data_IF_193560322177
#
_entry.id   IF_193560322177
#
_cell.length_a   1.000
_cell.length_b   1.000
_cell.length_c   1.000
_cell.angle_alpha   90.00
_cell.angle_beta   90.00
_cell.angle_gamma   90.00
#
_symmetry.space_group_name_H-M   'P 1'
#
loop_
_entity.id
_entity.type
_entity.pdbx_description
1 polymer ?
#
# COMPACT_ATOMS: atom_id res chain seq x y z
N UNK A 1 -2.33 47.93 -51.81
CA UNK A 1 -1.05 46.63 -50.97
C UNK A 1 -1.18 46.44 -49.26
N UNK A 2 -2.23 45.18 -49.70
CA UNK A 2 -2.77 44.76 -48.57
C UNK A 2 -1.53 43.75 -47.50
N UNK A 3 -1.57 44.44 -46.43
CA UNK A 3 -0.26 43.60 -45.28
C UNK A 3 -1.05 42.68 -45.20
N UNK A 4 -1.17 40.96 -45.29
CA UNK A 4 -1.32 40.13 -44.89
C UNK A 4 -0.34 39.62 -43.30
N UNK A 5 -1.93 40.10 -42.31
CA UNK A 5 -1.99 40.22 -41.06
C UNK A 5 -1.12 38.84 -40.85
N UNK A 6 -0.05 38.09 -40.39
CA UNK A 6 0.19 36.96 -40.19
C UNK A 6 -0.55 36.42 -38.80
N UNK A 7 -1.49 36.54 -38.52
CA UNK A 7 -2.07 35.90 -36.84
C UNK A 7 -1.49 34.22 -36.75
N UNK A 8 -0.33 34.40 -36.70
CA UNK A 8 0.52 33.43 -36.30
C UNK A 8 0.45 33.30 -34.58
N UNK A 9 -0.10 31.91 -34.21
CA UNK A 9 -0.35 32.26 -32.17
C UNK A 9 -1.28 33.52 -31.75
N UNK A 10 -2.30 32.97 -31.85
CA UNK A 10 -3.34 33.55 -30.84
C UNK A 10 -2.60 32.75 -29.12
N UNK A 11 -1.89 33.04 -28.47
CA UNK A 11 -1.98 32.22 -27.21
C UNK A 11 -3.03 32.03 -26.49
N UNK A 12 -3.63 30.72 -26.73
CA UNK A 12 -5.21 30.91 -26.21
C UNK A 12 -5.00 31.01 -24.71
N UNK A 13 -5.36 32.63 -24.20
CA UNK A 13 -5.47 32.76 -22.83
C UNK A 13 -6.50 31.83 -22.03
N UNK A 14 -5.17 30.44 -21.51
CA UNK A 14 -5.80 29.34 -20.45
C UNK A 14 -6.53 30.44 -19.36
N UNK A 15 -7.78 30.43 -19.18
CA UNK A 15 -8.38 30.77 -18.17
C UNK A 15 -9.42 32.14 -18.16
N UNK A 16 -10.31 32.08 -18.99
CA UNK A 16 -11.37 33.58 -18.91
C UNK A 16 -13.13 32.68 -18.98
N UNK A 17 -13.18 31.49 -19.37
CA UNK A 17 -14.48 30.89 -18.82
C UNK A 17 -15.19 29.49 -18.36
N UNK A 18 -14.81 29.58 -17.02
CA UNK A 18 -15.54 28.48 -16.01
C UNK A 18 -14.33 27.31 -16.06
N UNK A 19 -13.89 27.19 -14.16
CA UNK A 19 -13.39 25.92 -13.90
C UNK A 19 -14.05 24.30 -14.75
N UNK A 20 -13.13 23.35 -14.90
CA UNK A 20 -13.68 22.29 -15.38
C UNK A 20 -14.77 21.78 -14.43
N UNK A 21 -16.15 21.45 -14.99
CA UNK A 21 -17.22 20.78 -14.02
C UNK A 21 -16.84 19.54 -13.55
N UNK A 22 -17.28 19.09 -12.54
CA UNK A 22 -17.40 18.01 -12.15
C UNK A 22 -18.29 16.74 -13.29
N UNK A 23 -18.08 15.35 -13.21
CA UNK A 23 -19.09 14.61 -14.30
C UNK A 23 -19.71 14.17 -13.21
N UNK A 24 -21.01 13.93 -13.72
CA UNK A 24 -21.83 13.15 -12.90
C UNK A 24 -21.56 11.58 -11.95
N UNK A 25 -21.51 11.11 -11.15
CA UNK A 25 -21.08 9.97 -10.37
C UNK A 25 -21.14 8.56 -10.97
N UNK A 26 -22.61 8.75 -12.07
CA UNK A 26 -23.06 8.09 -12.57
C UNK A 26 -22.26 7.29 -13.98
N UNK A 27 -21.31 8.44 -14.66
CA UNK A 27 -20.63 8.41 -15.32
C UNK A 27 -19.17 7.87 -15.12
N UNK A 28 -19.27 8.54 -14.25
CA UNK A 28 -17.66 8.46 -13.34
C UNK A 28 -17.58 6.74 -13.68
N UNK A 29 -18.35 5.84 -12.81
CA UNK A 29 -19.16 4.48 -12.56
C UNK A 29 -18.62 3.79 -14.13
N UNK A 30 -19.51 4.35 -14.89
CA UNK A 30 -18.96 3.66 -16.15
C UNK A 30 -18.20 3.47 -17.18
N UNK A 31 -16.80 4.28 -16.78
CA UNK A 31 -15.76 4.19 -17.33
C UNK A 31 -14.60 3.18 -16.37
N UNK A 32 -14.40 2.88 -17.87
CA UNK A 32 -13.41 1.40 -17.31
C UNK A 32 -12.09 1.84 -17.85
N UNK A 33 -11.33 2.51 -18.34
CA UNK A 33 -10.35 3.32 -18.63
C UNK A 33 -10.06 4.65 -18.31
N UNK A 34 -8.93 5.16 -18.02
CA UNK A 34 -8.27 6.48 -18.27
C UNK A 34 -8.22 6.77 -19.92
N UNK A 35 -8.29 6.22 -20.67
CA UNK A 35 -7.95 6.57 -22.25
C UNK A 35 -9.77 6.55 -22.68
N UNK A 36 -10.32 5.90 -22.35
CA UNK A 36 -11.91 5.73 -22.47
C UNK A 36 -12.73 7.11 -21.84
N UNK A 37 -12.30 7.71 -20.05
CA UNK A 37 -12.66 8.62 -19.87
C UNK A 37 -12.10 10.06 -20.89
N UNK A 38 -11.01 10.14 -21.50
CA UNK A 38 -10.06 11.39 -22.21
C UNK A 38 -10.87 11.40 -23.49
N UNK A 39 -11.53 9.92 -23.86
CA UNK A 39 -12.46 10.13 -25.41
C UNK A 39 -13.65 10.78 -25.27
N UNK A 40 -14.22 10.30 -23.43
CA UNK A 40 -16.02 10.72 -23.37
C UNK A 40 -15.61 12.12 -23.04
N UNK A 41 -14.59 12.89 -22.73
CA UNK A 41 -14.32 14.24 -22.27
C UNK A 41 -14.49 15.05 -23.47
N UNK A 42 -13.69 14.43 -24.72
CA UNK A 42 -13.15 15.04 -25.98
C UNK A 42 -14.89 14.98 -27.09
N UNK A 43 -15.47 13.86 -26.64
CA UNK A 43 -16.67 13.82 -27.41
C UNK A 43 -17.97 14.02 -27.27
N UNK A 44 -18.02 14.52 -25.46
CA UNK A 44 -18.81 15.26 -25.15
C UNK A 44 -19.16 16.99 -25.02
N UNK A 45 -17.75 17.24 -25.11
CA UNK A 45 -17.41 18.32 -25.52
C UNK A 45 -17.24 19.09 -26.87
N UNK A 46 -17.43 18.36 -27.97
CA UNK A 46 -17.38 18.45 -29.16
C UNK A 46 -15.87 19.15 -29.27
N UNK A 47 -14.84 18.86 -28.74
CA UNK A 47 -13.26 19.46 -29.19
C UNK A 47 -12.44 18.63 -30.35
N UNK A 48 -12.39 19.46 -31.06
CA UNK A 48 -11.26 19.05 -32.05
C UNK A 48 -9.71 18.60 -31.25
N UNK A 49 -9.62 17.22 -31.69
CA UNK A 49 -8.13 17.25 -30.93
C UNK A 49 -7.01 17.42 -31.24
N UNK A 50 -6.94 18.23 -32.34
CA UNK A 50 -6.16 19.50 -32.75
C UNK A 50 -6.16 21.07 -32.00
N UNK A 51 -7.53 20.87 -31.36
CA UNK A 51 -7.53 22.15 -30.34
C UNK A 51 -7.14 21.50 -29.30
N UNK A 52 -7.61 20.68 -28.82
CA UNK A 52 -7.02 19.82 -27.47
C UNK A 52 -5.69 19.84 -27.15
N UNK A 53 -4.67 19.19 -28.31
CA UNK A 53 -3.49 19.12 -28.65
C UNK A 53 -2.57 20.06 -28.22
N UNK A 54 -3.07 21.56 -29.31
CA UNK A 54 -2.45 23.20 -28.93
C UNK A 54 -2.69 23.04 -27.61
N UNK A 55 -3.58 22.75 -26.37
CA UNK A 55 -3.92 23.50 -25.21
C UNK A 55 -2.73 23.00 -24.20
N UNK A 56 -2.64 21.61 -24.75
CA UNK A 56 -1.61 20.76 -23.87
C UNK A 56 0.35 20.65 -24.64
N UNK A 57 0.55 21.50 -25.79
CA UNK A 57 1.58 21.67 -25.99
C UNK A 57 2.21 20.24 -26.78
N UNK A 58 1.32 19.48 -27.28
CA UNK A 58 1.42 17.94 -27.99
C UNK A 58 1.13 17.80 -29.31
N UNK A 59 1.73 17.30 -29.68
CA UNK A 59 0.81 16.43 -31.07
C UNK A 59 0.21 16.29 -31.31
N UNK A 60 -1.18 16.29 -32.58
CA UNK A 60 -2.47 15.38 -32.57
C UNK A 60 -2.40 14.25 -32.51
N UNK A 61 -0.89 13.43 -33.17
CA UNK A 61 -0.77 12.01 -33.10
C UNK A 61 -0.70 11.51 -31.41
N UNK A 62 0.46 12.19 -30.72
CA UNK A 62 0.28 12.10 -29.21
C UNK A 62 -1.33 11.87 -28.62
N UNK A 63 -1.90 12.79 -28.95
CA UNK A 63 -3.30 12.82 -28.05
C UNK A 63 -4.16 11.33 -28.46
N UNK A 64 -3.66 11.23 -29.78
CA UNK A 64 -4.71 10.30 -30.45
C UNK A 64 -3.99 8.79 -29.88
N UNK A 65 -3.40 8.86 -29.16
CA UNK A 65 -2.38 7.62 -29.02
C UNK A 65 -2.60 7.32 -27.59
N UNK A 66 -2.98 8.55 -26.87
CA UNK A 66 -3.71 8.62 -25.63
C UNK A 66 -5.17 8.36 -25.63
N UNK A 67 -6.27 8.73 -26.21
CA UNK A 67 -6.96 8.88 -26.46
C UNK A 67 -7.90 6.60 -26.67
N UNK A 68 -6.21 6.33 -27.53
CA UNK A 68 -7.05 5.12 -27.53
C UNK A 68 -6.10 3.71 -27.05
N UNK A 69 -5.63 4.22 -25.95
CA UNK A 69 -5.16 3.70 -24.88
C UNK A 69 -3.72 3.02 -25.01
N UNK A 70 -2.85 3.61 -26.61
CA UNK A 70 -1.43 3.14 -26.84
C UNK A 70 -0.44 3.58 -25.65
N UNK A 71 -0.76 4.98 -25.07
CA UNK A 71 0.11 5.39 -24.57
C UNK A 71 -0.51 5.91 -23.21
N UNK A 72 -0.18 5.72 -22.10
CA UNK A 72 -0.70 6.23 -20.58
C UNK A 72 -0.80 7.42 -20.91
N UNK A 73 -1.74 8.16 -19.93
CA UNK A 73 -1.86 9.44 -19.94
C UNK A 73 -0.84 9.93 -18.82
N UNK A 74 0.09 10.68 -19.03
CA UNK A 74 1.10 11.71 -17.51
C UNK A 74 0.24 12.12 -16.81
N UNK A 75 0.69 11.89 -15.28
CA UNK A 75 0.04 12.56 -14.48
C UNK A 75 -0.06 14.14 -14.85
N UNK A 76 1.16 14.91 -14.94
CA UNK A 76 0.96 15.95 -15.30
C UNK A 76 0.18 17.05 -16.39
N UNK A 77 -0.44 15.96 -17.36
CA UNK A 77 -1.21 16.35 -18.28
C UNK A 77 -2.88 16.19 -17.99
N UNK A 78 -3.28 15.82 -16.70
CA UNK A 78 -4.42 15.25 -16.20
C UNK A 78 -5.38 16.59 -15.90
N UNK A 79 -4.14 17.69 -15.59
CA UNK A 79 -4.52 18.86 -15.10
C UNK A 79 -4.96 19.78 -16.38
N UNK A 80 -3.97 20.05 -17.28
CA UNK A 80 -3.90 20.47 -18.97
C UNK A 80 -5.43 20.48 -19.69
N UNK A 81 -5.48 18.25 -19.21
CA UNK A 81 -6.59 18.27 -20.22
C UNK A 81 -7.74 18.36 -19.89
N UNK A 82 -7.90 18.30 -18.65
CA UNK A 82 -9.52 18.67 -17.62
C UNK A 82 -9.89 19.99 -18.27
N UNK A 83 -9.26 21.16 -18.26
CA UNK A 83 -8.65 22.42 -18.64
C UNK A 83 -9.30 22.25 -20.34
N UNK A 84 -8.65 21.88 -20.72
CA UNK A 84 -8.49 21.82 -22.31
C UNK A 84 -10.32 21.59 -22.49
N UNK A 85 -10.40 20.25 -21.94
CA UNK A 85 -12.14 19.51 -22.34
C UNK A 85 -13.01 20.38 -21.85
N UNK A 86 -12.76 21.07 -20.28
CA UNK A 86 -13.99 21.63 -19.44
C UNK A 86 -14.79 20.39 -18.41
N UNK A 87 -13.94 19.37 -18.28
CA UNK A 87 -14.78 18.67 -17.53
C UNK A 87 -13.22 18.07 -16.31
N UNK A 88 -13.45 17.26 -15.10
CA UNK A 88 -13.01 16.90 -14.66
C UNK A 88 -13.36 15.14 -14.79
N UNK A 89 -13.56 14.59 -15.12
CA UNK A 89 -13.95 13.15 -15.22
C UNK A 89 -12.78 12.29 -15.35
N UNK A 90 -11.91 12.75 -15.77
CA UNK A 90 -10.62 11.81 -16.13
C UNK A 90 -9.74 12.05 -14.61
N UNK A 91 -9.65 13.22 -13.88
CA UNK A 91 -9.78 13.05 -12.71
C UNK A 91 -10.04 12.17 -11.62
N UNK A 92 -11.47 12.59 -11.25
CA UNK A 92 -12.81 11.43 -11.13
C UNK A 92 -12.33 10.01 -10.81
N UNK A 93 -12.14 10.01 -12.45
CA UNK A 93 -11.43 8.72 -12.19
C UNK A 93 -10.43 7.84 -11.47
N UNK A 94 -9.56 8.67 -12.15
CA UNK A 94 -7.91 8.29 -11.21
C UNK A 94 -8.44 8.08 -10.14
N UNK A 95 -8.87 9.31 -9.25
CA UNK A 95 -9.28 9.27 -7.77
C UNK A 95 -10.03 8.20 -7.02
N UNK A 96 -11.00 7.86 -8.08
CA UNK A 96 -12.14 6.40 -7.82
C UNK A 96 -11.06 4.98 -8.31
N UNK A 97 -10.28 5.14 -8.91
CA UNK A 97 -9.05 4.34 -8.86
C UNK A 97 -8.40 3.97 -7.75
N UNK A 98 -7.58 5.01 -7.48
CA UNK A 98 -6.81 5.04 -6.23
C UNK A 98 -7.41 4.82 -5.14
N UNK A 99 -8.76 5.17 -4.90
CA UNK A 99 -9.60 4.85 -3.64
C UNK A 99 -9.95 3.44 -3.91
N UNK A 100 -9.91 2.98 -4.70
CA UNK A 100 -10.10 1.40 -4.54
C UNK A 100 -9.18 1.08 -4.72
N UNK A 101 -7.76 1.13 -5.06
CA UNK A 101 -6.79 0.33 -4.89
C UNK A 101 -6.58 0.54 -3.37
N UNK A 102 -6.76 1.09 -2.95
CA UNK A 102 -6.16 1.31 -1.51
C UNK A 102 -7.39 0.38 -0.45
N UNK A 103 -8.53 -0.36 -0.95
CA UNK A 103 -9.31 -1.06 -0.32
C UNK A 103 -9.11 -2.30 -1.24
N UNK A 104 -8.23 -2.93 -2.29
CA UNK A 104 -7.67 -3.97 -2.52
C UNK A 104 -8.04 -5.35 -1.54
N UNK A 105 -8.98 -5.57 -1.89
CA UNK A 105 -10.26 -7.45 -1.23
C UNK A 105 -9.41 -8.06 -1.71
N UNK A 106 -8.33 -8.01 -3.03
CA UNK A 106 -7.67 -9.06 -3.41
C UNK A 106 -6.67 -9.32 -2.16
N UNK A 107 -5.73 -8.88 -1.91
CA UNK A 107 -4.55 -9.08 -0.51
C UNK A 107 -5.51 -9.52 0.74
N UNK A 108 -6.48 -8.87 1.20
CA UNK A 108 -7.28 -9.85 2.11
C UNK A 108 -7.70 -10.95 2.03
N UNK A 109 -8.55 -11.32 0.68
CA UNK A 109 -8.99 -12.66 0.17
C UNK A 109 -7.62 -13.53 -0.12
N UNK A 110 -6.79 -13.36 -0.48
CA UNK A 110 -5.42 -13.87 -1.03
C UNK A 110 -4.88 -14.39 0.62
N UNK A 111 -4.97 -13.56 1.60
CA UNK A 111 -4.55 -13.69 2.81
C UNK A 111 -5.69 -14.80 3.88
N UNK A 112 -6.78 -14.23 3.53
CA UNK A 112 -7.98 -15.57 3.62
C UNK A 112 -8.05 -16.43 2.76
N UNK A 113 -7.88 -16.49 1.54
CA UNK A 113 -7.19 -18.16 1.01
C UNK A 113 -6.66 -18.57 1.25
N UNK A 114 -5.24 -18.32 1.94
CA UNK A 114 -3.77 -18.85 2.93
C UNK A 114 -4.69 -19.34 3.85
N UNK A 115 -5.07 -18.78 4.60
CA UNK A 115 -5.43 -19.42 5.90
C UNK A 115 -6.57 -20.31 6.05
N UNK A 116 -7.36 -20.53 4.55
CA UNK A 116 -8.31 -21.25 4.69
C UNK A 116 -7.61 -22.92 3.91
N UNK A 117 -6.73 -22.53 3.28
CA UNK A 117 -6.10 -23.46 2.44
C UNK A 117 -4.95 -24.47 3.74
N UNK A 118 -4.72 -23.55 4.87
CA UNK A 118 -3.46 -24.15 5.83
C UNK A 118 -4.82 -24.85 7.10
N UNK A 119 -5.10 -26.01 6.62
CA UNK A 119 -5.99 -26.92 7.30
C UNK A 119 -4.72 -27.52 8.21
N UNK A 120 -5.24 -27.67 9.52
CA UNK A 120 -4.88 -27.95 11.03
C UNK A 120 -4.08 -29.36 10.31
N UNK A 121 -2.55 -28.93 10.35
CA UNK A 121 -1.45 -30.01 10.16
C UNK A 121 -2.39 -31.06 11.56
N UNK A 122 -2.70 -32.08 10.91
CA UNK A 122 -3.46 -33.37 12.15
C UNK A 122 -1.48 -33.41 12.64
N UNK A 123 -2.19 -33.32 14.38
CA UNK A 123 -0.91 -33.62 15.16
C UNK A 123 -0.03 -34.97 14.58
N UNK A 124 1.17 -34.77 14.56
CA UNK A 124 1.69 -35.62 14.29
C UNK A 124 1.60 -36.57 15.13
N UNK A 125 1.48 -38.22 14.67
CA UNK A 125 1.46 -38.84 15.95
C UNK A 125 2.12 -39.12 17.17
N UNK A 126 1.69 -38.93 18.06
CA UNK A 126 2.09 -39.20 19.65
C UNK A 126 2.38 -40.75 19.26
N UNK A 127 3.21 -41.62 19.24
CA UNK A 127 3.66 -42.61 19.35
C UNK A 127 2.53 -43.82 20.65
N UNK A 128 2.39 -44.91 19.74
CA UNK A 128 2.06 -45.70 20.17
C UNK A 128 3.06 -46.95 21.05
N UNK A 129 2.90 -46.71 22.42
CA UNK A 129 3.54 -47.36 23.48
C UNK A 129 2.63 -48.36 24.00
N UNK A 130 2.53 -49.71 23.55
CA UNK A 130 1.52 -50.75 24.42
C UNK A 130 2.44 -51.08 25.68
N UNK A 131 2.26 -51.79 26.35
CA UNK A 131 2.64 -51.98 27.59
C UNK A 131 3.42 -53.32 27.91
N UNK A 132 4.49 -53.10 28.84
CA UNK A 132 5.03 -54.42 29.15
C UNK A 132 6.42 -54.86 30.00
N UNK A 133 6.45 -54.70 31.08
CA UNK A 133 7.88 -55.19 32.33
C UNK A 133 9.42 -54.92 31.87
N UNK A 134 9.46 -53.86 33.10
CA UNK A 134 10.73 -53.77 34.31
C UNK A 134 11.73 -54.36 33.70
N UNK A 135 12.37 -53.50 34.04
CA UNK A 135 14.15 -53.82 34.43
C UNK A 135 14.39 -52.54 35.73
N UNK A 136 14.40 -52.74 36.87
CA UNK A 136 15.45 -52.43 38.06
C UNK A 136 16.85 -51.94 38.01
N UNK A 137 17.33 -51.22 37.84
CA UNK A 137 19.11 -51.21 37.82
C UNK A 137 19.14 -51.10 39.88
N UNK A 138 20.18 -52.10 40.17
CA UNK A 138 20.76 -51.86 41.03
C UNK A 138 21.35 -51.37 42.04
N UNK A 139 21.58 -50.79 43.45
CA UNK A 139 22.27 -50.40 44.21
C UNK A 139 23.80 -51.52 44.34
N UNK A 140 24.86 -50.06 43.73
CA UNK A 140 26.17 -50.87 44.58
C UNK A 140 26.88 -49.42 44.73
N UNK A 141 27.20 -48.75 45.85
CA UNK A 141 28.43 -48.12 46.05
C UNK A 141 28.55 -48.29 47.68
N UNK A 142 29.28 -48.53 48.31
CA UNK A 142 30.24 -49.18 49.53
C UNK A 142 30.90 -48.07 49.77
N UNK A 143 31.30 -47.61 51.47
CA UNK A 143 31.90 -46.81 51.58
C UNK A 143 32.24 -45.44 51.75
N UNK A 144 31.80 -44.80 52.86
CA UNK A 144 32.24 -44.85 54.18
C UNK A 144 30.95 -44.62 55.69
N UNK A 145 31.11 -45.40 56.60
CA UNK A 145 30.67 -44.93 57.61
C UNK A 145 31.89 -44.38 58.57
N UNK A 146 32.08 -43.30 59.40
CA UNK A 146 32.71 -43.01 60.44
C UNK A 146 32.03 -41.58 61.23
N UNK A 147 31.68 -41.65 61.99
CA UNK A 147 30.33 -41.27 63.35
C UNK A 147 31.03 -39.98 63.76
N UNK A 148 30.09 -39.81 64.98
CA UNK A 148 29.89 -38.48 65.15
C UNK A 148 31.18 -37.84 65.95
N UNK A 149 31.14 -36.40 66.77
CA UNK A 149 30.10 -35.67 67.80
C UNK A 149 30.61 -34.20 67.40
N UNK A 150 29.58 -33.66 68.39
CA UNK A 150 29.52 -31.75 67.97
C UNK A 150 30.43 -31.22 69.47
N UNK A 151 30.66 -30.23 68.94
CA UNK A 151 30.72 -29.52 70.47
C UNK A 151 31.15 -27.50 70.43
N UNK A 152 30.10 -27.09 70.62
CA UNK A 152 29.92 -25.46 71.23
C UNK A 152 31.27 -24.73 71.28
N UNK A 153 30.09 -23.70 70.56
CA UNK A 153 30.58 -22.15 71.21
C UNK A 153 32.15 -21.21 71.06
N UNK A 154 32.13 -19.96 70.68
CA UNK A 154 31.74 -19.00 71.26
C UNK A 154 32.10 -17.29 70.31
N UNK A 155 31.56 -16.20 70.06
CA UNK A 155 32.28 -15.45 70.33
C UNK A 155 33.33 -14.85 69.27
N UNK A 156 33.57 -13.85 68.49
CA UNK A 156 32.58 -12.17 68.65
C UNK A 156 32.82 -11.35 67.33
N UNK A 157 32.19 -10.11 66.96
CA UNK A 157 32.49 -8.63 67.13
C UNK A 157 32.75 -8.39 66.23
N UNK A 158 32.65 -7.12 65.41
CA UNK A 158 32.67 -6.07 64.73
C UNK A 158 32.04 -6.10 63.55
N UNK A 159 30.74 -5.40 63.37
CA UNK A 159 30.82 -3.84 63.51
C UNK A 159 30.18 -3.63 62.36
N UNK A 160 29.04 -2.66 62.31
CA UNK A 160 28.31 -2.27 60.99
C UNK A 160 29.25 -0.64 61.55
N UNK A 161 28.88 0.13 60.30
CA UNK A 161 28.10 1.14 60.09
C UNK A 161 27.80 1.43 58.10
N UNK A 162 26.25 1.47 58.38
CA UNK A 162 25.89 2.37 57.09
C UNK A 162 26.26 3.81 56.72
N UNK A 163 26.53 3.74 55.05
CA UNK A 163 26.46 5.31 54.77
C UNK A 163 26.09 5.27 52.79
N UNK A 164 25.14 5.78 52.18
CA UNK A 164 24.81 6.96 52.44
C UNK A 164 25.07 7.94 51.56
N UNK A 165 24.34 8.63 50.87
CA UNK A 165 24.16 9.49 49.98
C UNK A 165 24.74 9.81 48.45
N UNK A 166 24.73 10.16 47.68
CA UNK A 166 24.71 11.15 46.81
C UNK A 166 26.31 12.01 46.00
N UNK A 167 26.02 12.19 44.52
CA UNK A 167 26.25 13.21 43.80
C UNK A 167 25.82 13.31 42.85
N UNK A 168 25.77 14.22 42.15
CA UNK A 168 25.57 14.78 40.44
C UNK A 168 26.33 15.82 40.24
#
# INVERSE_FOLDING_TARGET
METVGNQKSLPLAFGVHRAPKDAPPQIVRQIESAAQALSVMIRAGHHKLEYVAACIGKSKSYVSRMQNGVRPIPEKLVGPLCAATGSNLLRQFLSLQAALDGICEVERLADLMRSANEEPRAAAATGRVHPGHRVQPAHDARGDRRAPVPMRGRAGQGGSPAHGYAAA
#
